data_IF_491956128768
#
_entry.id   IF_491956128768
#
_cell.length_a   1.000
_cell.length_b   1.000
_cell.length_c   1.000
_cell.angle_alpha   90.00
_cell.angle_beta   90.00
_cell.angle_gamma   90.00
#
_symmetry.space_group_name_H-M   'P 1'
#
loop_
_entity.id
_entity.type
_entity.pdbx_description
1 polymer ?
#
# COMPACT_ATOMS: atom_id res chain seq x y z
N UNK A 1 6.22 12.78 -32.94
CA UNK A 1 7.01 12.95 -31.60
C UNK A 1 5.72 13.37 -30.37
N UNK A 2 6.00 12.99 -29.54
CA UNK A 2 5.01 13.45 -28.51
C UNK A 2 6.01 14.43 -27.87
N UNK A 3 5.49 16.10 -27.68
CA UNK A 3 6.04 16.62 -26.48
C UNK A 3 5.54 16.47 -25.68
N UNK A 4 5.88 15.69 -24.66
CA UNK A 4 5.24 15.11 -22.87
C UNK A 4 5.70 16.60 -22.53
N UNK A 5 5.03 17.56 -21.90
CA UNK A 5 4.82 18.43 -20.79
C UNK A 5 5.44 18.36 -19.68
N UNK A 6 6.12 18.39 -19.14
CA UNK A 6 7.08 17.78 -18.11
C UNK A 6 6.14 18.30 -16.42
N UNK A 7 5.08 19.13 -16.76
CA UNK A 7 3.69 19.55 -15.39
C UNK A 7 3.04 18.33 -16.18
N UNK A 8 2.39 18.48 -16.73
CA UNK A 8 1.34 16.92 -17.44
C UNK A 8 1.89 15.59 -16.68
N UNK A 9 3.39 15.50 -17.85
CA UNK A 9 3.96 14.14 -16.15
C UNK A 9 3.79 13.82 -14.99
N UNK A 10 4.27 15.18 -14.85
CA UNK A 10 3.86 14.87 -13.25
C UNK A 10 2.80 15.14 -12.71
N UNK A 11 1.61 15.13 -13.19
CA UNK A 11 0.16 15.66 -13.06
C UNK A 11 -0.26 14.01 -12.71
N UNK A 12 0.29 13.08 -14.24
CA UNK A 12 -0.33 12.19 -14.17
C UNK A 12 0.57 10.82 -13.64
N UNK A 13 1.67 11.29 -12.88
CA UNK A 13 2.37 10.53 -12.02
C UNK A 13 1.86 10.40 -10.37
N UNK A 14 1.81 12.30 -10.24
CA UNK A 14 0.76 12.11 -9.05
C UNK A 14 -0.77 11.48 -9.08
N UNK A 15 -1.04 10.99 -9.98
CA UNK A 15 -2.66 10.97 -10.32
C UNK A 15 -2.87 9.21 -10.08
N UNK A 16 -1.82 8.46 -10.70
CA UNK A 16 -1.45 7.11 -10.79
C UNK A 16 -1.20 6.67 -9.12
N UNK A 17 0.20 7.51 -8.19
CA UNK A 17 0.40 7.15 -6.56
C UNK A 17 -1.12 7.50 -6.02
N UNK A 18 -1.72 8.41 -6.27
CA UNK A 18 -3.10 8.25 -5.88
C UNK A 18 -4.15 7.48 -5.45
N UNK A 19 -3.89 6.93 -7.18
CA UNK A 19 -5.14 6.06 -7.39
C UNK A 19 -4.29 4.38 -6.24
N UNK A 20 -3.07 4.39 -6.75
CA UNK A 20 -2.69 3.12 -6.26
C UNK A 20 -2.95 3.21 -4.81
N UNK A 21 -2.57 4.12 -4.10
CA UNK A 21 -2.66 4.55 -2.84
C UNK A 21 -3.89 4.30 -2.29
N UNK A 22 -5.57 4.72 -2.87
CA UNK A 22 -6.72 4.05 -2.83
C UNK A 22 -7.25 2.74 -2.74
N UNK A 23 -6.61 2.18 -3.46
CA UNK A 23 -6.69 0.98 -4.34
C UNK A 23 -6.32 0.09 -2.81
N UNK A 24 -4.88 0.39 -2.15
CA UNK A 24 -4.12 -0.58 -1.12
C UNK A 24 -5.12 -0.17 -0.18
N UNK A 25 -5.30 1.04 0.49
CA UNK A 25 -5.99 1.63 1.56
C UNK A 25 -7.29 1.04 1.35
N UNK A 26 -8.23 0.80 0.38
CA UNK A 26 -8.96 -0.25 0.56
C UNK A 26 -9.15 -1.66 0.60
N UNK A 27 -8.33 -2.11 0.14
CA UNK A 27 -7.81 -3.78 0.40
C UNK A 27 -7.24 -3.83 1.63
N UNK A 28 -6.43 -3.18 2.41
CA UNK A 28 -6.12 -2.75 3.79
C UNK A 28 -7.29 -3.04 4.77
N UNK A 29 -8.22 -1.96 4.03
CA UNK A 29 -9.82 -1.92 5.15
C UNK A 29 -10.24 -3.36 4.84
N UNK A 30 -10.89 -3.58 3.87
CA UNK A 30 -11.37 -5.34 3.71
C UNK A 30 -11.07 -6.34 4.72
N UNK A 31 -9.29 -6.39 4.94
CA UNK A 31 -9.06 -7.34 5.69
C UNK A 31 -9.28 -6.80 7.49
N UNK A 32 -9.22 -5.54 7.51
CA UNK A 32 -9.56 -5.26 9.07
C UNK A 32 -11.00 -5.31 9.06
N UNK A 33 -11.58 -5.03 7.95
CA UNK A 33 -12.83 -5.65 8.15
C UNK A 33 -13.59 -7.27 8.19
N UNK A 34 -12.97 -7.79 7.98
CA UNK A 34 -12.92 -9.66 7.47
C UNK A 34 -12.73 -10.18 9.07
N UNK A 35 -11.22 -9.62 9.30
CA UNK A 35 -10.74 -9.50 11.04
C UNK A 35 -11.27 -9.28 12.17
N UNK A 36 -11.95 -8.13 11.79
CA UNK A 36 -12.27 -7.11 12.77
C UNK A 36 -10.95 -6.88 13.96
N UNK A 37 -9.84 -6.76 13.68
CA UNK A 37 -8.96 -6.29 13.78
C UNK A 37 -7.42 -5.42 13.38
N UNK A 38 -6.79 -4.82 13.76
CA UNK A 38 -5.41 -4.39 13.23
C UNK A 38 -4.56 -5.43 12.42
N UNK A 39 -3.72 -4.91 11.84
CA UNK A 39 -3.04 -6.00 11.10
C UNK A 39 -1.66 -6.12 12.49
N UNK A 40 -1.23 -5.84 13.29
CA UNK A 40 -0.50 -6.17 14.34
C UNK A 40 -1.14 -6.85 15.05
N UNK A 41 -2.58 -6.97 15.21
CA UNK A 41 -3.35 -7.72 16.58
C UNK A 41 -3.09 -9.08 15.42
N UNK A 42 -3.57 -9.35 14.36
CA UNK A 42 -3.32 -10.33 13.22
C UNK A 42 -2.13 -11.06 12.83
N UNK A 43 -1.26 -10.31 13.11
CA UNK A 43 0.30 -10.82 13.19
C UNK A 43 0.34 -11.52 14.48
N UNK A 44 0.28 -11.11 15.48
CA UNK A 44 0.32 -11.43 16.61
C UNK A 44 -0.54 -12.71 16.99
N UNK A 45 -1.63 -12.89 16.47
CA UNK A 45 -2.84 -13.93 16.51
C UNK A 45 -2.33 -15.32 15.83
N UNK A 46 -1.89 -15.03 14.74
CA UNK A 46 -1.39 -15.44 13.42
C UNK A 46 -0.08 -16.72 14.24
N UNK A 47 0.93 -15.90 14.37
CA UNK A 47 2.34 -16.54 14.83
C UNK A 47 2.53 -17.15 15.87
N UNK A 48 1.31 -16.54 17.56
CA UNK A 48 1.05 -17.41 18.44
C UNK A 48 0.14 -18.69 18.29
N UNK A 49 -0.74 -18.55 17.10
CA UNK A 49 -1.38 -20.04 16.72
C UNK A 49 -0.67 -21.13 17.21
N UNK A 50 -1.11 -22.49 17.60
CA UNK A 50 -0.59 -23.77 17.55
C UNK A 50 -1.12 -24.52 16.26
N UNK A 51 -2.34 -23.70 15.58
CA UNK A 51 -2.94 -24.73 14.39
C UNK A 51 -2.71 -24.24 13.28
N UNK A 52 -1.94 -24.47 12.79
CA UNK A 52 -1.70 -24.05 11.02
C UNK A 52 -3.11 -23.78 10.29
N UNK A 53 -3.55 -22.77 10.07
CA UNK A 53 -4.37 -22.37 9.51
C UNK A 53 -4.42 -21.61 7.93
N UNK A 54 -4.14 -22.29 6.54
CA UNK A 54 -3.57 -22.00 5.61
C UNK A 54 -4.48 -20.79 4.83
N UNK A 55 -5.56 -20.99 5.15
CA UNK A 55 -6.21 -19.41 4.47
C UNK A 55 -6.16 -18.36 5.26
N UNK A 56 -5.92 -18.16 6.56
CA UNK A 56 -5.20 -17.11 7.30
C UNK A 56 -3.51 -16.87 7.24
N UNK A 57 -3.12 -17.83 6.88
CA UNK A 57 -1.34 -17.39 6.89
C UNK A 57 -1.55 -16.62 4.90
N UNK A 58 -2.39 -17.48 4.00
CA UNK A 58 -2.59 -16.72 2.69
C UNK A 58 -2.94 -14.79 3.02
N UNK A 59 -3.58 -15.04 3.89
CA UNK A 59 -4.66 -13.93 3.92
C UNK A 59 -3.30 -12.62 4.84
N UNK A 60 -2.73 -13.30 5.55
CA UNK A 60 -1.60 -12.56 6.53
C UNK A 60 -0.90 -12.17 5.27
N UNK A 61 -0.35 -13.05 4.31
CA UNK A 61 1.13 -12.42 3.36
C UNK A 61 0.74 -11.70 2.49
N UNK A 62 -0.83 -11.92 1.84
CA UNK A 62 -1.65 -10.58 1.31
C UNK A 62 -1.59 -9.42 2.24
N UNK A 63 -1.90 -9.30 3.18
CA UNK A 63 -2.09 -7.88 3.68
C UNK A 63 -0.93 -7.39 4.13
N UNK A 64 -0.07 -8.13 4.45
CA UNK A 64 1.43 -7.96 4.68
C UNK A 64 2.05 -7.05 3.48
N UNK A 65 1.58 -7.70 1.96
CA UNK A 65 2.15 -7.24 1.18
C UNK A 65 1.57 -5.90 0.85
N UNK A 66 0.23 -6.23 1.28
CA UNK A 66 -0.40 -4.27 1.32
C UNK A 66 -0.02 -3.14 2.14
N UNK A 67 0.43 -3.69 3.35
CA UNK A 67 1.02 -2.58 4.47
C UNK A 67 2.18 -2.42 4.09
N UNK A 68 3.35 -2.95 3.20
CA UNK A 68 4.96 -2.64 2.47
C UNK A 68 4.13 -1.75 1.71
N UNK A 69 2.99 -2.21 0.72
CA UNK A 69 2.89 -0.97 -0.54
C UNK A 69 2.47 0.26 -0.11
N UNK A 70 1.54 0.31 0.93
CA UNK A 70 1.24 1.29 1.54
C UNK A 70 2.38 2.42 2.05
N UNK A 71 3.50 1.81 2.86
CA UNK A 71 4.50 2.40 3.53
C UNK A 71 4.97 3.19 2.08
N UNK A 72 5.67 2.65 1.03
CA UNK A 72 5.41 2.78 -0.08
C UNK A 72 5.29 3.90 -0.91
N UNK A 73 4.43 3.88 -1.28
CA UNK A 73 2.56 5.28 -1.16
C UNK A 73 3.08 6.00 -0.70
N UNK A 74 3.30 5.99 0.78
CA UNK A 74 3.29 7.43 1.64
C UNK A 74 4.49 7.67 1.24
N UNK A 75 5.75 7.28 1.28
CA UNK A 75 6.67 7.58 0.95
C UNK A 75 6.89 8.69 -0.17
N UNK A 76 6.37 8.03 -1.02
CA UNK A 76 6.48 8.42 -2.43
C UNK A 76 5.74 9.65 -2.51
N UNK A 77 4.68 9.48 -2.33
CA UNK A 77 3.42 11.00 -2.23
C UNK A 77 4.12 12.19 -1.11
N UNK A 78 4.83 11.84 -0.25
CA UNK A 78 5.73 12.98 0.45
C UNK A 78 6.39 13.78 -0.17
N UNK A 79 7.89 12.52 -1.07
CA UNK A 79 8.46 13.48 -2.14
C UNK A 79 7.79 14.17 -2.81
N UNK A 80 6.67 13.75 -3.61
CA UNK A 80 5.94 14.66 -4.70
C UNK A 80 5.70 15.66 -4.52
N UNK A 81 5.13 15.99 -2.59
CA UNK A 81 4.48 17.23 -1.77
C UNK A 81 5.88 18.26 -1.81
N UNK A 82 7.04 17.63 -1.41
CA UNK A 82 8.40 18.43 -0.80
C UNK A 82 9.00 18.67 -1.90
N UNK A 83 9.16 17.88 -3.10
CA UNK A 83 9.48 19.12 -4.40
C UNK A 83 10.76 18.44 -4.69
N UNK A 84 11.83 17.71 -3.89
CA UNK A 84 13.04 17.28 -3.77
C UNK A 84 13.99 16.00 -4.65
N UNK A 85 13.07 16.23 -5.90
CA UNK A 85 13.67 14.88 -7.08
C UNK A 85 14.67 15.19 -7.28
N UNK A 86 16.16 14.61 -7.29
CA UNK A 86 17.09 14.66 -8.42
C UNK A 86 16.42 13.54 -9.22
N UNK A 87 15.62 14.10 -10.33
CA UNK A 87 15.44 13.26 -11.84
C UNK A 87 17.11 13.35 -12.39
N UNK A 88 17.86 11.54 -11.73
CA UNK A 88 18.68 11.16 -12.61
C UNK A 88 18.90 10.42 -14.04
#
# INVERSE_FOLDING_TARGET
MVIINREKAKDMYYANVMYEYHKVTEKIRLFTKKYAMSFEQFEKDIKGSEKEDFERWDDYMEWKGYENVLQNLIKEKKELEVGDYKVS
#
